data_IF_138046142087
#
_entry.id   IF_138046142087
#
_cell.length_a   1.000
_cell.length_b   1.000
_cell.length_c   1.000
_cell.angle_alpha   90.00
_cell.angle_beta   90.00
_cell.angle_gamma   90.00
#
_symmetry.space_group_name_H-M   'P 1'
#
loop_
_entity.id
_entity.type
_entity.pdbx_description
1 polymer ?
#
# COMPACT_ATOMS: atom_id res chain seq x y z
N UNK A 1 -23.25 -29.98 -38.98
CA UNK A 1 -21.76 -29.27 -39.01
C UNK A 1 -22.25 -27.95 -38.26
N UNK A 2 -23.18 -27.05 -38.47
CA UNK A 2 -23.56 -26.00 -38.43
C UNK A 2 -23.70 -25.88 -36.62
N UNK A 3 -24.47 -26.74 -35.94
CA UNK A 3 -25.03 -26.84 -34.73
C UNK A 3 -23.71 -27.38 -33.71
N UNK A 4 -22.83 -27.97 -34.56
CA UNK A 4 -21.34 -28.19 -33.69
C UNK A 4 -20.18 -26.96 -34.17
N UNK A 5 -20.36 -26.37 -35.08
CA UNK A 5 -19.83 -24.87 -34.86
C UNK A 5 -20.30 -24.32 -34.23
N UNK A 6 -21.65 -23.40 -34.13
CA UNK A 6 -21.93 -22.88 -32.95
C UNK A 6 -21.68 -23.15 -31.65
N UNK A 7 -21.45 -24.61 -31.59
CA UNK A 7 -21.46 -24.90 -29.79
C UNK A 7 -19.79 -24.80 -29.89
N UNK A 8 -18.74 -25.03 -30.53
CA UNK A 8 -17.41 -24.90 -30.08
C UNK A 8 -17.30 -22.86 -30.13
N UNK A 9 -17.76 -22.37 -30.90
CA UNK A 9 -18.21 -20.50 -30.80
C UNK A 9 -18.45 -20.63 -29.29
N UNK A 10 -19.64 -20.99 -28.77
CA UNK A 10 -19.99 -20.43 -27.69
C UNK A 10 -19.02 -21.24 -26.28
N UNK A 11 -18.47 -22.02 -26.75
CA UNK A 11 -17.32 -23.20 -25.35
C UNK A 11 -16.15 -21.90 -25.50
N UNK A 12 -15.76 -21.67 -26.65
CA UNK A 12 -14.57 -20.45 -27.12
C UNK A 12 -15.27 -19.13 -26.37
N UNK A 13 -15.97 -18.16 -26.44
CA UNK A 13 -16.48 -17.03 -25.75
C UNK A 13 -16.42 -17.27 -24.75
N UNK A 14 -16.96 -18.36 -24.19
CA UNK A 14 -17.06 -18.73 -22.67
C UNK A 14 -15.58 -19.08 -21.70
N UNK A 15 -14.95 -19.38 -22.32
CA UNK A 15 -13.42 -19.40 -21.77
C UNK A 15 -12.24 -18.58 -22.07
N UNK A 16 -12.80 -17.39 -23.22
CA UNK A 16 -12.16 -16.00 -23.29
C UNK A 16 -12.53 -15.29 -22.41
N UNK A 17 -14.14 -15.56 -22.03
CA UNK A 17 -14.83 -14.73 -20.84
C UNK A 17 -13.99 -14.54 -19.21
N UNK A 18 -14.36 -16.22 -19.24
CA UNK A 18 -13.59 -16.27 -17.97
C UNK A 18 -11.89 -15.92 -17.61
N UNK A 19 -11.43 -15.92 -18.35
CA UNK A 19 -9.73 -15.41 -18.43
C UNK A 19 -9.86 -13.80 -18.32
N UNK A 20 -10.68 -13.26 -19.01
CA UNK A 20 -10.82 -11.77 -19.14
C UNK A 20 -11.21 -10.92 -17.55
N UNK A 21 -12.35 -12.13 -17.04
CA UNK A 21 -13.33 -11.94 -15.70
C UNK A 21 -12.01 -11.84 -14.53
N UNK A 22 -11.01 -13.38 -15.04
CA UNK A 22 -9.70 -13.64 -14.06
C UNK A 22 -8.72 -12.60 -13.91
N UNK A 23 -8.53 -11.94 -15.12
CA UNK A 23 -7.41 -10.65 -15.43
C UNK A 23 -7.64 -9.44 -14.81
N UNK A 24 -8.79 -8.79 -15.19
CA UNK A 24 -9.35 -7.82 -14.63
C UNK A 24 -9.58 -7.66 -13.07
N UNK A 25 -9.76 -8.78 -12.57
CA UNK A 25 -10.15 -9.20 -11.26
C UNK A 25 -8.68 -8.93 -10.48
N UNK A 26 -7.39 -9.65 -11.18
CA UNK A 26 -6.04 -9.49 -10.43
C UNK A 26 -5.66 -8.03 -10.92
N UNK A 27 -6.08 -7.70 -12.06
CA UNK A 27 -5.38 -5.89 -12.04
C UNK A 27 -5.90 -5.26 -11.10
N UNK A 28 -7.09 -5.22 -10.88
CA UNK A 28 -7.64 -4.46 -10.10
C UNK A 28 -7.49 -4.62 -8.64
N UNK A 29 -7.69 -5.50 -8.07
CA UNK A 29 -6.63 -6.03 -6.70
C UNK A 29 -5.66 -5.99 -7.06
N UNK A 30 -4.56 -6.09 -7.42
CA UNK A 30 -3.17 -5.23 -7.74
C UNK A 30 -3.26 -3.66 -7.39
N UNK A 31 -3.92 -3.28 -8.14
CA UNK A 31 -4.01 -1.81 -7.90
C UNK A 31 -4.57 -0.89 -6.63
N UNK A 32 -5.92 -1.89 -6.30
CA UNK A 32 -6.04 -1.15 -4.90
C UNK A 32 -5.02 -2.34 -3.88
N UNK A 33 -4.54 -3.00 -3.63
CA UNK A 33 -3.35 -3.00 -3.05
C UNK A 33 -2.29 -2.04 -2.60
N UNK A 34 -1.77 -1.58 -4.07
CA UNK A 34 -0.65 -0.87 -4.18
C UNK A 34 -1.28 0.60 -3.63
N UNK A 35 -2.76 0.96 -3.70
CA UNK A 35 -3.07 2.12 -3.27
C UNK A 35 -4.07 2.71 -2.12
N UNK A 36 -4.31 1.06 -1.74
CA UNK A 36 -5.06 1.35 0.05
C UNK A 36 -3.99 0.29 0.99
N UNK A 37 -3.56 1.33 2.00
CA UNK A 37 -2.91 1.22 3.16
C UNK A 37 -3.98 0.48 4.07
N UNK A 38 -5.30 -0.61 4.01
CA UNK A 38 -6.15 -1.18 4.71
C UNK A 38 -6.50 -2.12 3.96
N UNK A 39 -5.96 -3.69 4.54
CA UNK A 39 -6.54 -4.93 3.67
C UNK A 39 -8.01 -5.48 3.66
N UNK A 40 -8.83 -4.36 4.68
CA UNK A 40 -10.13 -4.92 4.80
C UNK A 40 -11.20 -3.99 3.85
N UNK A 41 -10.44 -2.55 3.65
CA UNK A 41 -11.09 -2.05 2.48
C UNK A 41 -11.38 -2.58 1.01
N UNK A 42 -9.78 -3.36 0.64
CA UNK A 42 -9.78 -4.15 -1.03
C UNK A 42 -10.99 -5.34 -1.18
N UNK A 43 -11.40 -5.65 -0.20
CA UNK A 43 -12.48 -6.40 -0.32
C UNK A 43 -14.08 -5.73 -0.21
N UNK A 44 -14.22 -4.53 0.31
CA UNK A 44 -15.56 -3.74 -0.09
C UNK A 44 -15.15 -3.17 -1.58
N UNK A 45 -14.10 -2.64 -1.66
CA UNK A 45 -13.89 -2.32 -3.32
C UNK A 45 -14.24 -3.95 -4.27
N UNK A 46 -13.90 -4.91 -3.99
CA UNK A 46 -13.82 -5.95 -4.66
C UNK A 46 -15.38 -6.26 -5.29
N UNK A 47 -16.20 -6.25 -3.71
CA UNK A 47 -17.47 -6.24 -4.30
C UNK A 47 -18.10 -5.22 -4.63
N UNK A 48 -17.66 -4.13 -4.76
CA UNK A 48 -18.45 -3.04 -5.48
C UNK A 48 -18.66 -3.46 -6.57
N UNK A 49 -17.20 -3.83 -7.23
CA UNK A 49 -17.00 -3.79 -8.87
C UNK A 49 -17.17 -5.61 -8.92
N UNK A 50 -18.05 -6.26 -8.97
CA UNK A 50 -18.18 -7.58 -9.49
C UNK A 50 -18.00 -7.58 -10.84
N UNK A 51 -16.76 -8.19 -11.40
CA UNK A 51 -16.13 -8.75 -12.66
C UNK A 51 -16.69 -9.41 -13.30
N UNK A 52 -17.20 -10.87 -12.89
CA UNK A 52 -18.31 -11.98 -13.13
C UNK A 52 -19.60 -11.49 -13.77
N UNK A 53 -19.92 -10.50 -12.70
CA UNK A 53 -21.66 -9.92 -13.04
C UNK A 53 -21.69 -9.01 -14.50
N UNK A 54 -20.91 -8.15 -14.85
CA UNK A 54 -19.85 -7.32 -15.78
C UNK A 54 -20.17 -7.83 -16.85
N UNK A 55 -19.32 -9.02 -17.24
CA UNK A 55 -19.41 -9.45 -18.54
C UNK A 55 -20.14 -10.92 -19.03
N UNK A 56 -21.25 -10.81 -17.76
CA UNK A 56 -21.52 -12.63 -18.27
C UNK A 56 -22.46 -12.09 -19.11
N UNK A 57 -23.39 -11.34 -19.75
CA UNK A 57 -24.25 -11.36 -20.78
C UNK A 57 -24.25 -10.64 -22.71
N UNK A 58 -22.09 -10.37 -22.32
CA UNK A 58 -21.74 -10.00 -23.46
C UNK A 58 -21.88 -11.16 -24.65
N UNK A 59 -22.77 -11.17 -26.11
CA UNK A 59 -22.52 -11.65 -26.70
C UNK A 59 -21.92 -11.69 -28.11
N UNK A 60 -20.73 -10.77 -27.69
CA UNK A 60 -19.41 -10.87 -29.06
C UNK A 60 -18.00 -10.28 -28.20
N UNK A 61 -17.21 -10.43 -28.88
CA UNK A 61 -15.89 -9.99 -28.24
C UNK A 61 -16.33 -8.33 -28.02
N UNK A 62 -16.52 -7.73 -29.16
CA UNK A 62 -16.81 -6.65 -29.39
C UNK A 62 -17.73 -5.65 -28.09
N UNK A 63 -18.02 -6.53 -27.60
CA UNK A 63 -19.60 -6.05 -26.21
C UNK A 63 -18.81 -6.66 -24.94
N UNK A 64 -17.61 -7.34 -25.02
CA UNK A 64 -16.84 -7.93 -23.57
C UNK A 64 -15.46 -6.71 -23.48
N UNK A 65 -15.21 -6.34 -24.45
CA UNK A 65 -14.47 -5.10 -24.33
C UNK A 65 -14.94 -4.03 -24.32
N UNK A 66 -16.17 -3.33 -24.55
CA UNK A 66 -16.85 -2.23 -24.16
C UNK A 66 -17.21 -2.20 -22.53
N UNK A 67 -17.46 -3.56 -22.26
CA UNK A 67 -17.68 -3.77 -20.95
C UNK A 67 -16.89 -3.64 -19.95
N UNK A 68 -15.81 -4.60 -20.14
CA UNK A 68 -14.85 -4.20 -19.50
C UNK A 68 -14.08 -2.86 -19.37
N UNK A 69 -14.07 -2.02 -20.69
CA UNK A 69 -13.79 -0.66 -20.55
C UNK A 69 -14.42 0.36 -19.49
N UNK A 70 -16.04 -0.01 -19.76
CA UNK A 70 -17.02 0.87 -18.80
C UNK A 70 -16.79 0.68 -17.06
N UNK A 71 -16.55 -1.15 -17.31
CA UNK A 71 -16.38 -1.08 -15.38
C UNK A 71 -15.07 -0.78 -14.95
N UNK A 72 -13.95 -0.74 -15.66
CA UNK A 72 -12.64 0.06 -15.50
C UNK A 72 -12.36 1.53 -15.68
N UNK A 73 -13.13 2.56 -15.95
CA UNK A 73 -13.17 3.81 -16.22
C UNK A 73 -14.34 4.20 -14.89
N UNK A 74 -15.44 3.43 -14.71
CA UNK A 74 -15.75 3.48 -13.32
C UNK A 74 -15.12 2.99 -12.11
N UNK A 75 -14.66 2.10 -12.19
CA UNK A 75 -13.52 2.06 -10.99
C UNK A 75 -12.72 2.66 -10.88
N UNK A 76 -11.78 3.88 -11.57
CA UNK A 76 -10.55 4.40 -12.01
C UNK A 76 -11.31 5.68 -11.58
N UNK A 77 -12.75 6.10 -11.89
CA UNK A 77 -13.03 7.31 -11.43
C UNK A 77 -13.46 7.68 -9.93
N UNK A 78 -14.59 6.01 -9.92
CA UNK A 78 -14.24 6.07 -7.91
C UNK A 78 -12.89 5.94 -7.39
N UNK A 79 -12.23 5.02 -8.03
CA UNK A 79 -11.20 5.25 -6.61
C UNK A 79 -10.25 6.63 -6.89
N UNK A 80 -9.84 7.20 -8.14
CA UNK A 80 -9.43 8.71 -8.15
C UNK A 80 -10.34 9.66 -6.97
N UNK A 81 -11.80 9.64 -7.10
CA UNK A 81 -12.34 10.50 -6.01
C UNK A 81 -12.46 10.15 -4.53
N UNK A 82 -12.20 8.88 -4.02
CA UNK A 82 -11.93 7.97 -3.28
C UNK A 82 -10.38 8.56 -2.42
N UNK A 83 -9.46 8.57 -3.31
CA UNK A 83 -8.01 8.88 -3.06
C UNK A 83 -8.02 10.83 -2.90
N UNK A 84 -8.74 11.23 -3.38
CA UNK A 84 -8.79 12.82 -3.47
C UNK A 84 -9.75 13.42 -1.81
N UNK A 85 -10.44 12.08 -1.80
CA UNK A 85 -11.45 12.81 -0.59
C UNK A 85 -10.22 12.09 0.82
N UNK A 86 -9.54 11.45 0.47
CA UNK A 86 -8.18 10.98 1.22
C UNK A 86 -7.47 11.70 1.72
N UNK A 87 -7.20 12.63 2.38
CA UNK A 87 -6.38 13.70 2.55
C UNK A 87 -5.17 12.87 3.42
N UNK A 88 -5.24 11.87 4.03
CA UNK A 88 -4.39 10.69 4.52
C UNK A 88 -3.62 9.67 3.23
N UNK A 89 -3.70 9.85 2.02
CA UNK A 89 -3.22 9.01 1.41
C UNK A 89 -1.52 9.51 0.93
N UNK A 90 -2.48 11.30 0.70
CA UNK A 90 -1.26 12.59 0.53
C UNK A 90 -0.02 11.90 1.72
N UNK A 91 -0.56 12.02 2.93
CA UNK A 91 0.11 12.24 3.73
C UNK A 91 0.68 10.81 4.02
N UNK A 92 0.70 9.33 3.84
CA UNK A 92 0.83 8.52 3.88
C UNK A 92 2.12 8.33 2.93
N UNK A 93 1.79 8.81 1.54
CA UNK A 93 3.00 8.79 0.34
C UNK A 93 4.34 10.27 0.56
N UNK A 94 3.78 11.21 1.06
CA UNK A 94 4.46 11.89 2.29
C UNK A 94 5.33 11.72 3.16
N UNK A 95 5.06 10.52 3.65
CA UNK A 95 5.92 10.01 4.96
C UNK A 95 6.85 8.99 3.99
N UNK A 96 6.38 8.47 3.10
CA UNK A 96 7.28 7.58 3.01
C UNK A 96 8.33 8.39 1.91
N UNK A 97 8.44 8.94 1.17
CA UNK A 97 8.82 9.82 0.19
C UNK A 97 10.16 10.40 1.56
N UNK A 98 9.43 10.99 2.09
CA UNK A 98 10.79 11.74 3.00
C UNK A 98 11.08 11.24 4.44
N UNK A 99 10.87 9.87 4.65
CA UNK A 99 11.10 9.52 5.67
C UNK A 99 12.69 9.43 6.56
N UNK A 100 13.49 9.29 5.46
CA UNK A 100 14.58 9.75 5.68
C UNK A 100 15.05 11.07 6.25
N UNK A 101 14.23 12.25 6.10
CA UNK A 101 13.94 13.33 7.08
C UNK A 101 13.35 13.52 8.25
N UNK A 102 14.04 14.72 8.92
CA UNK A 102 13.24 15.10 10.21
C UNK A 102 11.43 15.77 9.28
N UNK A 103 10.14 14.69 10.12
CA UNK A 103 9.23 14.79 10.00
C UNK A 103 8.31 15.71 11.24
N UNK A 104 7.76 16.86 10.73
CA UNK A 104 6.92 17.49 11.60
C UNK A 104 5.33 17.14 11.87
N UNK A 105 5.10 17.01 13.20
CA UNK A 105 3.42 16.90 12.85
C UNK A 105 2.71 18.05 12.28
N UNK A 106 3.15 18.77 12.42
CA UNK A 106 2.72 20.48 11.71
C UNK A 106 2.50 20.09 10.66
N UNK A 107 3.41 19.76 9.69
CA UNK A 107 3.48 19.56 8.26
C UNK A 107 3.02 18.45 7.99
N UNK A 108 2.42 17.41 8.64
CA UNK A 108 1.70 15.91 8.29
C UNK A 108 0.23 16.13 8.57
N UNK A 109 0.04 17.11 9.71
CA UNK A 109 -1.79 18.31 9.73
C UNK A 109 -1.78 18.76 8.50
N UNK A 110 -0.89 20.00 8.03
CA UNK A 110 -1.06 21.29 7.14
C UNK A 110 -1.51 19.88 5.92
N UNK A 111 -0.83 19.18 5.53
CA UNK A 111 -0.84 18.51 4.43
C UNK A 111 -2.42 18.12 4.30
N UNK A 112 -3.24 17.68 5.45
CA UNK A 112 -4.39 17.07 5.28
C UNK A 112 -5.46 17.88 5.82
N UNK A 113 -5.00 19.62 5.45
CA UNK A 113 -5.93 20.30 6.43
C UNK A 113 -6.58 20.19 7.47
N UNK A 114 -5.66 19.97 8.50
CA UNK A 114 -5.93 19.80 9.83
C UNK A 114 -5.20 20.80 10.99
N UNK A 115 -6.05 20.73 12.16
CA UNK A 115 -5.59 20.89 13.30
C UNK A 115 -4.39 19.54 13.91
N UNK A 116 -3.40 20.00 14.53
CA UNK A 116 -2.05 19.18 14.92
C UNK A 116 -3.09 17.66 15.65
N UNK A 117 -4.18 17.77 16.34
CA UNK A 117 -4.92 17.68 17.47
C UNK A 117 -5.86 16.62 16.70
N UNK A 118 -6.47 17.34 15.62
CA UNK A 118 -7.48 16.76 14.75
C UNK A 118 -6.71 15.26 13.60
N UNK A 119 -5.66 15.86 13.27
CA UNK A 119 -4.51 15.01 12.12
C UNK A 119 -4.64 14.17 13.19
N UNK A 120 -3.60 14.21 14.52
CA UNK A 120 -2.95 13.00 15.47
C UNK A 120 -4.19 11.98 15.59
N UNK A 121 -5.45 12.64 16.16
CA UNK A 121 -6.49 11.42 16.83
C UNK A 121 -7.72 10.84 15.09
N UNK A 122 -7.36 11.71 14.42
CA UNK A 122 -7.68 11.10 12.91
C UNK A 122 -6.68 9.90 12.78
N UNK A 123 -5.32 9.90 12.74
CA UNK A 123 -4.15 9.12 12.04
C UNK A 123 -3.91 7.45 12.74
N UNK A 124 -4.33 7.98 14.32
CA UNK A 124 -4.53 6.91 15.09
C UNK A 124 -5.64 5.64 14.73
N UNK A 125 -6.96 6.70 14.77
CA UNK A 125 -7.79 5.76 14.53
C UNK A 125 -7.79 4.63 12.89
N UNK A 126 -7.18 5.54 12.11
CA UNK A 126 -6.88 5.01 10.82
C UNK A 126 -5.43 3.65 10.73
N UNK A 127 -4.68 4.29 11.51
CA UNK A 127 -3.88 3.16 11.85
C UNK A 127 -3.05 2.49 12.99
N UNK A 128 -4.30 3.14 13.75
CA UNK A 128 -4.16 2.09 15.24
C UNK A 128 -2.94 2.41 15.82
N UNK A 129 -2.34 3.58 15.79
CA UNK A 129 -1.30 3.76 16.07
C UNK A 129 -0.65 5.56 15.71
N UNK A 130 -0.38 6.38 16.90
CA UNK A 130 0.25 7.60 16.79
C UNK A 130 0.98 7.98 15.98
N UNK A 131 0.72 8.79 15.40
CA UNK A 131 1.80 9.13 14.28
C UNK A 131 3.39 9.24 14.23
N UNK A 132 3.95 9.54 14.98
CA UNK A 132 4.94 9.42 15.45
C UNK A 132 5.59 8.33 15.70
N UNK A 133 4.64 7.43 16.30
CA UNK A 133 5.15 5.78 16.38
C UNK A 133 5.40 5.25 14.84
N UNK A 134 4.18 5.58 14.68
CA UNK A 134 4.19 4.93 13.13
C UNK A 134 5.39 5.52 12.13
N UNK A 135 5.89 6.78 12.48
CA UNK A 135 7.12 6.82 11.83
C UNK A 135 8.11 6.67 12.39
N UNK A 136 8.40 6.59 13.41
CA UNK A 136 9.71 5.55 14.01
C UNK A 136 9.43 4.14 14.13
N UNK A 137 8.45 3.60 13.78
CA UNK A 137 8.45 1.98 13.11
C UNK A 137 9.05 2.53 11.62
N UNK A 138 8.35 3.12 10.73
CA UNK A 138 8.96 2.89 9.49
C UNK A 138 10.34 3.30 9.09
N UNK A 139 11.06 3.99 10.21
CA UNK A 139 12.51 4.56 10.42
C UNK A 139 13.25 3.57 10.75
N UNK A 140 13.05 2.43 11.63
CA UNK A 140 13.59 1.72 12.41
C UNK A 140 13.95 0.41 11.26
N UNK A 141 12.86 0.27 10.39
CA UNK A 141 12.84 -0.29 9.39
C UNK A 141 14.34 -0.02 7.97
N UNK A 142 14.40 1.17 7.85
CA UNK A 142 15.74 1.77 7.57
C UNK A 142 16.54 1.47 8.20
N UNK A 143 17.07 1.78 9.76
CA UNK A 143 17.81 1.77 10.52
C UNK A 143 18.37 -0.07 10.50
N UNK A 144 16.98 -0.89 10.59
CA UNK A 144 18.04 -2.13 10.10
C UNK A 144 18.54 -2.48 9.06
N UNK A 145 17.94 -2.10 7.90
CA UNK A 145 18.66 -2.01 6.59
C UNK A 145 20.54 -1.49 6.49
N UNK A 146 20.72 -0.25 7.21
CA UNK A 146 21.78 0.16 7.57
C UNK A 146 22.61 -0.24 8.20
N UNK A 147 22.28 -0.96 9.48
CA UNK A 147 22.92 -1.80 10.34
C UNK A 147 23.66 -3.23 10.11
N UNK A 148 22.95 -3.85 8.66
CA UNK A 148 23.49 -4.64 8.06
C UNK A 148 25.01 -4.23 7.45
N UNK A 149 25.28 -3.22 7.15
CA UNK A 149 26.57 -2.27 6.52
C UNK A 149 27.51 -2.12 7.84
N UNK A 150 28.80 -3.04 8.10
CA UNK A 150 29.53 -1.85 8.93
C UNK A 150 29.88 -1.08 8.63
N UNK A 151 30.25 -0.48 7.85
CA UNK A 151 30.97 0.87 7.29
C UNK A 151 30.20 2.06 7.97
N UNK A 152 29.34 1.97 8.24
CA UNK A 152 28.47 3.03 9.17
C UNK A 152 28.36 3.00 10.78
N UNK A 153 28.63 4.21 11.09
CA UNK A 153 28.81 4.40 12.57
C UNK A 153 26.81 4.79 12.82
N UNK A 154 26.93 4.61 14.03
CA UNK A 154 25.71 5.07 14.90
C UNK A 154 25.16 6.34 14.10
N UNK A 155 25.65 7.14 14.47
CA UNK A 155 25.53 8.55 14.23
C UNK A 155 25.19 8.87 12.56
N UNK A 156 25.86 8.74 11.66
CA UNK A 156 25.87 8.36 10.60
C UNK A 156 24.28 7.26 10.14
N UNK A 157 24.02 6.51 10.75
CA UNK A 157 22.70 5.80 10.64
C UNK A 157 21.28 6.24 10.97
N UNK A 158 21.62 7.54 12.25
CA UNK A 158 20.48 8.32 12.92
C UNK A 158 20.36 9.70 11.90
N UNK A 159 21.46 9.85 11.48
CA UNK A 159 21.09 11.03 10.15
C UNK A 159 20.78 10.71 8.75
N UNK A 160 20.97 9.82 8.14
CA UNK A 160 20.64 8.56 7.19
C UNK A 160 19.20 8.37 7.23
N UNK A 161 18.74 7.79 8.36
CA UNK A 161 17.13 7.68 8.71
C UNK A 161 16.55 8.93 9.56
N UNK A 162 17.02 10.27 9.58
CA UNK A 162 16.27 11.36 10.01
C UNK A 162 16.04 11.57 11.41
N UNK A 163 16.21 10.80 12.37
CA UNK A 163 16.38 10.92 13.59
C UNK A 163 17.03 12.27 14.14
N UNK A 164 16.58 12.81 15.37
CA UNK A 164 16.81 13.78 15.50
C UNK A 164 18.90 13.26 16.14
N UNK A 165 19.02 12.82 16.74
CA UNK A 165 20.41 12.18 17.11
C UNK A 165 20.36 10.40 17.56
N UNK A 166 21.77 10.37 17.35
CA UNK A 166 21.95 9.07 17.94
C UNK A 166 21.10 8.31 19.19
N UNK A 167 21.42 8.80 20.43
CA UNK A 167 20.50 8.29 21.76
C UNK A 167 19.14 7.95 21.38
N UNK A 168 18.32 8.88 20.77
CA UNK A 168 17.13 9.04 20.54
C UNK A 168 16.79 7.95 19.79
N UNK A 169 17.54 7.19 18.25
CA UNK A 169 17.44 6.71 17.86
C UNK A 169 16.87 5.04 18.09
N UNK A 170 18.43 4.49 19.22
CA UNK A 170 19.05 3.81 19.76
C UNK A 170 17.69 3.89 21.23
N UNK A 171 17.40 4.54 21.55
CA UNK A 171 15.93 4.05 22.17
C UNK A 171 14.91 3.52 21.74
N UNK A 172 14.51 4.37 20.73
CA UNK A 172 13.48 3.94 19.72
C UNK A 172 13.77 2.53 19.21
N UNK A 173 14.71 2.13 18.93
CA UNK A 173 15.17 0.77 18.13
C UNK A 173 14.61 -0.18 19.32
N UNK A 174 15.47 -0.47 20.46
CA UNK A 174 15.15 -0.56 21.58
C UNK A 174 13.60 -0.89 21.97
N UNK A 175 12.84 0.32 21.90
CA UNK A 175 11.58 -0.14 22.17
C UNK A 175 11.03 -0.59 21.23
N UNK A 176 11.38 -0.39 20.46
CA UNK A 176 10.41 -1.12 18.53
C UNK A 176 10.91 -2.80 18.36
N UNK A 177 12.37 -2.65 19.23
CA UNK A 177 12.71 -4.06 18.25
C UNK A 177 12.65 -5.15 19.74
N UNK A 178 12.74 -4.76 20.91
CA UNK A 178 12.45 -5.58 22.13
C UNK A 178 14.19 -5.72 22.45
N UNK A 179 15.42 -5.54 21.56
CA UNK A 179 16.56 -5.60 21.73
C UNK A 179 17.48 -4.62 21.23
N UNK A 180 18.89 -4.69 21.71
CA UNK A 180 19.65 -3.69 21.67
C UNK A 180 20.12 -3.41 20.62
N UNK A 181 20.79 -2.44 19.56
CA UNK A 181 21.50 -2.49 18.31
C UNK A 181 22.58 -3.15 18.29
N UNK A 182 23.90 -3.03 19.45
CA UNK A 182 24.41 -4.13 19.86
C UNK A 182 24.39 -5.57 19.36
N UNK A 183 23.25 -6.16 20.52
CA UNK A 183 22.48 -7.47 19.96
C UNK A 183 22.26 -8.08 18.89
N UNK A 184 21.15 -7.20 18.19
CA UNK A 184 20.71 -7.17 17.19
C UNK A 184 22.09 -7.06 15.78
N UNK A 185 23.39 -6.26 15.52
CA UNK A 185 24.59 -6.08 15.14
C UNK A 185 25.15 -8.04 14.96
N UNK A 186 24.99 -8.32 16.29
CA UNK A 186 25.30 -9.91 16.71
C UNK A 186 24.61 -10.75 15.97
N UNK A 187 23.14 -10.97 16.22
CA UNK A 187 22.30 -11.95 15.34
C UNK A 187 22.45 -11.73 14.00
N UNK A 188 22.68 -10.45 13.16
CA UNK A 188 23.02 -10.49 11.94
C UNK A 188 24.56 -11.47 11.27
N UNK A 189 25.38 -10.90 12.04
CA UNK A 189 26.23 -11.81 11.73
C UNK A 189 26.17 -12.96 11.94
N UNK A 190 25.86 -13.87 12.87
CA UNK A 190 25.90 -15.34 13.24
C UNK A 190 24.93 -15.76 12.24
N UNK A 191 23.94 -15.10 11.37
CA UNK A 191 22.82 -15.37 10.63
C UNK A 191 23.65 -15.52 8.92
N UNK A 192 25.14 -14.74 8.88
CA UNK A 192 25.92 -14.88 7.63
C UNK A 192 26.92 -15.79 7.70
N UNK A 193 26.95 -16.31 8.94
CA UNK A 193 28.28 -17.63 9.41
C UNK A 193 27.55 -19.26 8.80
#
# INVERSE_FOLDING_TARGET
>A
EFLRSCREQQVRVKSVREGMNQSVSILMFNILKKTLHRDGEIGAWMNRYPVSGTISDAACAGDMKRDVLALLMDFHRDLEAHLREDSFGEVFRYIDRKIQTRLSLEELAALSNMSVSAFSKRFKERTSMPPIQYINLKKIEKVKEYLKRPEYTLGEIADLTGFSNENYMVRVFKKITGSTITDYRKQINMARM
#
